data_IF_052743064064
#
_entry.id   IF_052743064064
#
_cell.length_a   1.000
_cell.length_b   1.000
_cell.length_c   1.000
_cell.angle_alpha   90.00
_cell.angle_beta   90.00
_cell.angle_gamma   90.00
#
_symmetry.space_group_name_H-M   'P 1'
#
loop_
_entity.id
_entity.type
_entity.pdbx_description
1 polymer ?
#
# COMPACT_ATOMS: atom_id res chain seq x y z
N UNK A 1 -23.39 -0.34 0.43
CA UNK A 1 -22.77 -1.58 0.11
C UNK A 1 -21.84 -1.24 -1.16
N UNK A 2 -22.26 -0.80 -2.67
CA UNK A 2 -21.53 -0.46 -3.47
C UNK A 2 -19.87 -0.22 -3.12
N UNK A 3 -19.64 0.98 -2.24
CA UNK A 3 -18.40 1.06 -1.61
C UNK A 3 -17.30 0.47 -1.37
N UNK A 4 -18.13 -0.98 -0.21
CA UNK A 4 -17.80 -2.06 0.58
C UNK A 4 -17.45 -3.41 -0.49
N UNK A 5 -17.81 -3.24 -1.27
CA UNK A 5 -17.74 -4.24 -2.47
C UNK A 5 -16.43 -4.32 -3.43
N UNK A 6 -16.58 -3.02 -4.19
CA UNK A 6 -15.55 -1.85 -5.07
C UNK A 6 -14.07 -2.26 -3.83
N UNK A 7 -14.11 -2.09 -2.39
CA UNK A 7 -13.04 -2.05 -2.08
C UNK A 7 -12.32 -3.56 -1.64
N UNK A 8 -13.53 -4.18 -1.07
CA UNK A 8 -13.32 -6.05 -1.14
C UNK A 8 -12.99 -6.09 -2.31
N UNK A 9 -13.34 -6.32 -3.56
CA UNK A 9 -12.95 -6.23 -4.88
C UNK A 9 -11.05 -6.37 -5.03
N UNK A 10 -10.59 -5.06 -4.83
CA UNK A 10 -10.03 -4.44 -5.23
C UNK A 10 -8.86 -4.85 -4.37
N UNK A 11 -9.19 -5.16 -3.05
CA UNK A 11 -8.59 -5.96 -2.25
C UNK A 11 -7.76 -7.47 -2.05
N UNK A 12 -8.61 -8.04 -2.95
CA UNK A 12 -9.13 -9.97 -3.58
C UNK A 12 -8.18 -9.39 -4.53
N UNK A 13 -8.35 -8.84 -5.61
CA UNK A 13 -7.31 -8.77 -6.71
C UNK A 13 -5.90 -8.32 -6.39
N UNK A 14 -5.70 -7.45 -5.51
CA UNK A 14 -4.30 -6.81 -4.67
C UNK A 14 -3.40 -8.02 -3.99
N UNK A 15 -4.26 -8.91 -3.19
CA UNK A 15 -3.65 -10.48 -3.31
C UNK A 15 -3.53 -11.25 -4.05
N UNK A 16 -3.69 -10.98 -4.64
CA UNK A 16 -3.44 -12.70 -6.01
C UNK A 16 -2.11 -11.70 -6.64
N UNK A 17 -2.58 -10.32 -7.04
CA UNK A 17 -0.84 -9.41 -7.85
C UNK A 17 -0.32 -10.04 -6.52
N UNK A 18 -0.34 -9.88 -5.36
CA UNK A 18 1.15 -9.76 -4.35
C UNK A 18 1.58 -11.42 -4.47
N UNK A 19 0.50 -12.05 -4.29
CA UNK A 19 1.21 -13.83 -4.36
C UNK A 19 1.72 -13.92 -5.94
N UNK A 20 1.69 -13.33 -7.45
CA UNK A 20 2.19 -13.69 -8.13
C UNK A 20 3.66 -12.87 -8.03
N UNK A 21 3.63 -11.89 -7.89
CA UNK A 21 4.75 -11.18 -7.81
C UNK A 21 6.27 -11.40 -6.56
N UNK A 22 5.03 -12.34 -5.03
CA UNK A 22 6.06 -12.91 -4.46
C UNK A 22 6.32 -11.56 -3.35
N UNK A 23 5.42 -10.83 -3.27
CA UNK A 23 5.45 -9.77 -2.35
C UNK A 23 4.74 -9.64 -1.28
N UNK A 24 4.61 -8.99 -0.29
CA UNK A 24 3.85 -8.89 0.64
C UNK A 24 2.34 -7.97 0.08
N UNK A 25 1.14 -7.77 0.59
CA UNK A 25 0.33 -7.07 -0.38
C UNK A 25 0.34 -5.36 0.33
N UNK A 26 0.74 -5.47 0.84
CA UNK A 26 1.06 -3.96 1.98
C UNK A 26 2.57 -3.11 1.01
N UNK A 27 3.06 -3.86 0.11
CA UNK A 27 4.17 -3.27 -1.13
C UNK A 27 3.18 -3.03 -2.53
N UNK A 28 2.02 -3.79 -2.29
CA UNK A 28 1.04 -2.64 -4.08
C UNK A 28 0.97 -1.33 -3.72
N UNK A 29 0.29 -0.74 -4.48
CA UNK A 29 -0.32 0.61 -4.16
C UNK A 29 -1.66 0.81 -4.52
N UNK A 30 -3.00 0.23 -3.59
CA UNK A 30 -3.75 0.28 -3.51
C UNK A 30 -4.76 1.68 -4.63
N UNK A 31 -3.73 2.39 -4.60
CA UNK A 31 -4.23 3.36 -5.47
C UNK A 31 -4.48 3.07 -7.17
N UNK A 32 -3.17 2.83 -6.87
CA UNK A 32 -2.61 2.30 -8.45
C UNK A 32 -3.17 1.18 -9.18
N UNK A 33 -3.36 0.42 -8.29
CA UNK A 33 -4.11 -1.12 -8.43
C UNK A 33 -5.41 -1.03 -8.40
N UNK A 34 -6.31 0.07 -7.92
CA UNK A 34 -8.05 0.41 -7.98
C UNK A 34 -7.89 1.42 -9.78
N UNK A 35 -7.05 1.74 -9.95
CA UNK A 35 -6.95 2.57 -11.36
C UNK A 35 -6.68 1.87 -12.72
N UNK A 36 -5.89 0.71 -12.37
CA UNK A 36 -5.72 -0.64 -13.11
C UNK A 36 -7.08 -0.93 -13.27
N UNK A 37 -8.02 -1.59 -12.06
CA UNK A 37 -8.84 -2.17 -12.73
C UNK A 37 -10.31 -1.72 -12.85
N UNK A 38 -9.97 -0.47 -12.45
CA UNK A 38 -11.18 0.93 -13.48
C UNK A 38 -10.73 0.88 -15.02
N UNK A 39 -9.49 1.37 -15.06
CA UNK A 39 -9.26 1.49 -16.38
C UNK A 39 -9.36 0.19 -17.02
N UNK A 40 -9.32 -1.56 -16.94
CA UNK A 40 -9.45 -2.52 -17.22
C UNK A 40 -11.07 -3.25 -17.67
N UNK A 41 -11.45 -2.43 -16.56
CA UNK A 41 -12.93 -3.26 -16.66
C UNK A 41 -14.26 -3.10 -17.65
N UNK A 42 -13.89 -2.40 -18.90
CA UNK A 42 -14.29 -2.21 -20.22
C UNK A 42 -14.53 -2.98 -20.74
N UNK A 43 -12.75 -3.02 -20.51
CA UNK A 43 -12.28 -4.27 -21.70
C UNK A 43 -12.76 -5.74 -21.61
N UNK A 44 -13.44 -5.99 -20.38
CA UNK A 44 -13.59 -7.40 -19.81
C UNK A 44 -14.75 -7.99 -20.68
N UNK A 45 -14.27 -9.14 -21.41
CA UNK A 45 -15.25 -10.21 -21.85
C UNK A 45 -15.24 -11.65 -21.78
N UNK A 46 -16.01 -11.33 -20.21
CA UNK A 46 -16.72 -12.39 -19.52
C UNK A 46 -17.89 -13.39 -20.54
N UNK A 47 -17.41 -13.31 -21.66
CA UNK A 47 -18.73 -14.36 -22.65
C UNK A 47 -18.46 -15.71 -22.57
N UNK A 48 -17.06 -16.20 -22.33
CA UNK A 48 -16.48 -17.38 -21.98
C UNK A 48 -15.79 -17.28 -20.42
N UNK A 49 -15.54 -18.41 -19.74
CA UNK A 49 -14.94 -18.50 -18.81
C UNK A 49 -12.98 -18.50 -18.95
N UNK A 50 -13.26 -19.04 -20.02
CA UNK A 50 -11.73 -18.55 -20.39
C UNK A 50 -11.20 -17.19 -20.68
N UNK A 51 -12.29 -16.49 -21.60
CA UNK A 51 -11.52 -15.11 -21.82
C UNK A 51 -11.87 -14.42 -20.85
N UNK A 52 -12.74 -14.50 -19.68
CA UNK A 52 -12.60 -13.59 -18.12
C UNK A 52 -11.21 -14.19 -17.70
N UNK A 53 -11.21 -15.75 -17.56
CA UNK A 53 -9.62 -16.30 -16.64
C UNK A 53 -8.38 -15.40 -17.34
N UNK A 54 -8.71 -14.91 -18.71
CA UNK A 54 -7.05 -14.41 -19.16
C UNK A 54 -7.30 -13.19 -18.88
N UNK A 55 -8.43 -12.38 -19.18
CA UNK A 55 -8.60 -10.67 -18.79
C UNK A 55 -8.22 -10.48 -17.25
N UNK A 56 -8.40 -11.53 -16.56
CA UNK A 56 -8.71 -11.70 -14.66
C UNK A 56 -6.60 -11.99 -14.58
N UNK A 57 -5.76 -12.87 -15.64
CA UNK A 57 -4.94 -12.96 -14.94
C UNK A 57 -3.96 -11.77 -15.58
N UNK A 58 -4.38 -11.04 -16.98
CA UNK A 58 -3.47 -9.87 -17.20
C UNK A 58 -3.81 -8.80 -16.14
N UNK A 59 -4.90 -8.49 -15.72
CA UNK A 59 -5.04 -7.40 -15.14
C UNK A 59 -4.31 -7.72 -13.26
N UNK A 60 -4.07 -9.04 -12.83
CA UNK A 60 -3.13 -9.64 -11.80
C UNK A 60 -1.54 -9.09 -12.09
N UNK A 61 -1.65 -9.33 -13.20
CA UNK A 61 -0.25 -9.29 -14.06
C UNK A 61 0.44 -7.76 -13.44
N UNK A 62 -0.40 -6.80 -14.21
CA UNK A 62 -0.52 -5.87 -14.32
C UNK A 62 0.00 -4.49 -12.62
N UNK A 63 -1.27 -5.61 -11.97
CA UNK A 63 -1.26 -4.95 -11.02
C UNK A 63 -0.44 -5.00 -9.76
N UNK A 64 0.94 -6.42 -10.35
CA UNK A 64 1.53 -6.90 -9.32
C UNK A 64 3.13 -6.17 -9.89
N UNK A 65 2.91 -5.09 -10.84
CA UNK A 65 3.77 -4.64 -11.52
C UNK A 65 3.62 -2.59 -10.61
N UNK A 66 2.76 -3.00 -9.94
CA UNK A 66 2.23 -1.40 -9.53
C UNK A 66 2.91 -1.03 -8.20
N UNK A 67 3.99 -1.36 -7.44
CA UNK A 67 4.60 -1.53 -6.47
C UNK A 67 4.80 0.14 -5.34
N UNK A 68 4.77 0.17 -4.64
CA UNK A 68 5.11 1.28 -3.57
C UNK A 68 6.60 1.18 -3.08
N UNK A 69 7.30 2.57 -3.15
CA UNK A 69 8.61 2.68 -3.17
C UNK A 69 9.04 2.00 -1.19
N UNK A 70 10.44 1.59 -1.04
CA UNK A 70 10.50 1.27 0.17
C UNK A 70 9.88 2.17 1.50
N UNK A 71 9.35 1.52 2.40
CA UNK A 71 9.25 2.05 3.68
C UNK A 71 10.03 3.09 4.26
N UNK A 72 10.24 4.39 3.67
CA UNK A 72 11.36 5.26 4.69
C UNK A 72 11.39 5.04 6.04
N UNK A 73 12.58 5.50 6.21
CA UNK A 73 13.15 5.40 8.29
C UNK A 73 12.51 6.74 8.21
N UNK A 74 11.34 6.54 8.87
CA UNK A 74 10.68 8.29 9.31
C UNK A 74 11.30 8.80 11.48
N UNK A 75 10.94 9.34 11.37
CA UNK A 75 11.18 10.19 12.45
C UNK A 75 9.89 11.15 12.70
N UNK A 76 8.99 10.24 13.79
CA UNK A 76 7.90 11.27 13.92
C UNK A 76 7.83 11.97 15.89
N UNK A 77 8.69 12.75 15.49
CA UNK A 77 8.41 13.73 16.97
C UNK A 77 7.34 13.46 17.69
N UNK A 78 7.33 13.43 18.94
CA UNK A 78 6.35 12.90 19.59
C UNK A 78 6.08 14.54 20.39
N UNK A 79 5.41 15.11 19.62
CA UNK A 79 5.07 16.38 19.56
C UNK A 79 3.28 16.75 18.79
N UNK A 80 2.57 17.96 19.70
CA UNK A 80 1.38 18.05 19.09
C UNK A 80 1.23 19.55 17.96
N UNK A 81 0.79 19.49 17.48
CA UNK A 81 0.34 20.64 16.29
C UNK A 81 -0.60 21.92 17.55
N UNK A 82 -1.29 21.48 17.97
CA UNK A 82 -1.79 23.12 18.97
C UNK A 82 -1.82 21.89 20.78
N UNK A 83 -0.94 22.98 21.16
CA UNK A 83 -0.84 22.78 22.74
C UNK A 83 -2.23 22.71 23.60
N UNK A 84 -2.39 21.20 24.23
CA UNK A 84 -3.36 20.92 24.60
C UNK A 84 -3.52 19.83 25.70
N UNK A 85 -2.23 19.08 26.18
CA UNK A 85 -2.50 18.47 26.58
C UNK A 85 -0.54 18.87 27.28
N UNK A 86 0.12 17.46 28.01
CA UNK A 86 1.33 17.77 28.59
C UNK A 86 2.75 17.04 27.86
N UNK A 87 1.94 17.46 26.27
CA UNK A 87 2.68 17.03 25.39
C UNK A 87 3.62 18.64 24.79
N UNK A 88 4.66 18.62 23.72
CA UNK A 88 5.78 19.38 23.60
C UNK A 88 4.70 19.65 22.70
N UNK A 89 4.67 21.33 21.87
CA UNK A 89 4.21 21.86 21.00
C UNK A 89 5.53 21.79 19.64
N UNK A 90 4.76 21.46 18.62
CA UNK A 90 5.88 20.99 17.02
C UNK A 90 6.51 22.66 16.98
N UNK A 91 7.82 22.77 16.60
CA UNK A 91 8.50 23.69 16.92
C UNK A 91 9.32 23.68 14.84
N UNK A 92 9.90 24.65 14.58
CA UNK A 92 10.47 24.65 13.27
C UNK A 92 11.54 23.18 13.53
N UNK A 93 12.07 23.33 14.37
CA UNK A 93 13.33 22.68 14.51
C UNK A 93 13.11 21.10 14.46
N UNK A 94 11.63 20.57 14.60
CA UNK A 94 11.13 18.93 14.91
C UNK A 94 10.46 18.92 13.17
N UNK A 95 10.80 20.04 12.26
CA UNK A 95 10.33 19.97 10.83
C UNK A 95 12.32 19.59 10.21
N UNK A 96 11.63 19.03 8.76
CA UNK A 96 12.76 18.28 7.98
C UNK A 96 14.00 17.72 8.77
N UNK A 97 13.33 16.88 9.93
CA UNK A 97 14.34 15.76 10.46
C UNK A 97 15.10 15.31 9.58
N UNK A 98 16.51 14.72 9.38
CA UNK A 98 17.41 13.69 8.70
C UNK A 98 16.44 12.26 9.20
N UNK A 99 16.27 11.65 7.66
CA UNK A 99 15.71 9.92 8.42
C UNK A 99 16.51 9.10 9.12
N UNK A 100 15.93 8.28 10.10
CA UNK A 100 17.23 7.34 10.68
C UNK A 100 18.00 6.49 9.87
N UNK A 101 19.28 6.42 10.53
CA UNK A 101 20.15 5.40 9.77
C UNK A 101 19.71 4.18 9.87
N UNK A 102 19.63 3.57 10.98
CA UNK A 102 19.13 2.42 11.38
C UNK A 102 17.92 2.51 11.20
N UNK A 103 17.79 0.53 10.30
CA UNK A 103 16.47 0.19 10.08
C UNK A 103 15.40 0.18 11.53
N UNK A 104 14.34 -0.30 11.50
CA UNK A 104 14.27 -0.56 12.39
C UNK A 104 14.02 -1.97 13.00
N UNK A 105 14.51 -3.01 11.97
CA UNK A 105 14.97 -4.20 12.69
C UNK A 105 16.22 -4.07 13.12
N UNK A 106 17.16 -3.09 12.83
CA UNK A 106 18.48 -2.57 13.67
C UNK A 106 18.23 -1.90 14.85
N UNK A 107 17.16 -1.61 14.90
CA UNK A 107 17.07 -0.92 16.41
C UNK A 107 16.03 -1.89 17.75
N UNK A 108 15.78 -3.16 17.16
CA UNK A 108 14.99 -3.99 18.14
C UNK A 108 15.74 -4.79 19.15
N UNK A 109 16.47 -4.45 20.17
CA UNK A 109 17.43 -5.17 20.57
C UNK A 109 16.40 -6.25 21.65
N UNK A 110 16.76 -7.40 21.31
CA UNK A 110 15.76 -8.05 22.09
C UNK A 110 16.89 -9.00 23.20
N UNK A 111 17.07 -8.58 24.16
CA UNK A 111 18.21 -9.14 25.48
C UNK A 111 16.57 -10.96 25.73
N UNK A 112 17.80 -11.57 25.79
CA UNK A 112 17.66 -13.06 26.04
C UNK A 112 18.00 -13.43 27.69
#
# INVERSE_FOLDING_TARGET
YTLSLGHFITRMMMLAAAKHAGVDTDRLSFKGCFQILKTRLPECRAGTATSFEQWCAAVVWEMSNEKIPPRRNRINPRVIKRKMSRWNKCRPEHRKLKPLTKTFADTVVMNL
#
